data_IF_348851470264
#
_entry.id   IF_348851470264
#
_cell.length_a   1.000
_cell.length_b   1.000
_cell.length_c   1.000
_cell.angle_alpha   90.00
_cell.angle_beta   90.00
_cell.angle_gamma   90.00
#
_symmetry.space_group_name_H-M   'P 1'
#
loop_
_entity.id
_entity.type
_entity.pdbx_description
1 polymer ?
#
# COMPACT_ATOMS: atom_id res chain seq x y z
N UNK A 1 -4.91 19.62 19.66
CA UNK A 1 -6.15 18.83 19.51
C UNK A 1 -5.91 17.46 19.57
N UNK A 2 -5.42 16.79 20.78
CA UNK A 2 -4.66 15.43 20.75
C UNK A 2 -6.16 14.58 20.24
N UNK A 3 -6.82 14.81 20.85
CA UNK A 3 -8.05 13.56 20.34
C UNK A 3 -8.41 13.58 18.60
N UNK A 4 -7.93 14.49 18.06
CA UNK A 4 -8.21 14.52 16.86
C UNK A 4 -7.28 13.83 15.86
N UNK A 5 -5.70 14.23 16.47
CA UNK A 5 -4.77 13.21 16.23
C UNK A 5 -4.77 11.44 16.18
N UNK A 6 -5.29 11.14 16.99
CA UNK A 6 -5.06 9.86 17.74
C UNK A 6 -6.61 9.16 16.65
N UNK A 7 -7.45 9.67 16.65
CA UNK A 7 -8.11 9.57 15.23
C UNK A 7 -7.89 9.58 13.82
N UNK A 8 -7.18 10.30 13.60
CA UNK A 8 -6.43 9.86 12.50
C UNK A 8 -5.29 9.22 12.08
N UNK A 9 -4.45 9.06 13.37
CA UNK A 9 -3.52 7.79 13.14
C UNK A 9 -3.91 6.53 13.26
N UNK A 10 -5.29 6.13 13.58
CA UNK A 10 -6.44 4.89 13.33
C UNK A 10 -6.73 4.74 12.23
N UNK A 11 -7.21 6.19 11.36
CA UNK A 11 -7.74 6.28 10.25
C UNK A 11 -6.72 6.05 9.34
N UNK A 12 -5.50 6.12 9.55
CA UNK A 12 -4.11 5.56 8.86
C UNK A 12 -3.66 4.01 9.07
N UNK A 13 -3.77 3.66 10.07
CA UNK A 13 -3.62 2.43 10.60
C UNK A 13 -4.53 1.58 9.94
N UNK A 14 -6.07 1.95 9.67
CA UNK A 14 -7.09 1.45 9.32
C UNK A 14 -6.45 0.84 7.72
N UNK A 15 -6.42 2.37 6.86
CA UNK A 15 -6.16 2.06 6.09
C UNK A 15 -4.70 1.46 5.38
N UNK A 16 -3.82 0.90 6.00
CA UNK A 16 -2.88 0.76 5.61
C UNK A 16 -2.77 -1.18 6.13
N UNK A 17 -3.81 -1.27 6.46
CA UNK A 17 -4.55 -3.09 6.78
C UNK A 17 -5.12 -3.31 5.58
N UNK A 18 -5.78 -2.42 4.86
CA UNK A 18 -6.70 -3.21 4.22
C UNK A 18 -6.11 -2.68 2.68
N UNK A 19 -4.87 -1.63 2.50
CA UNK A 19 -4.25 -1.85 1.44
C UNK A 19 -3.62 -2.90 0.77
N UNK A 20 -3.10 -3.64 2.44
CA UNK A 20 -2.26 -4.83 1.62
C UNK A 20 -3.19 -5.88 2.06
N UNK A 21 -4.56 -5.85 1.93
CA UNK A 21 -5.59 -7.41 2.10
C UNK A 21 -5.48 -7.40 0.87
N UNK A 22 -5.08 -8.74 0.73
CA UNK A 22 -4.86 -9.59 -0.04
C UNK A 22 -4.88 -11.25 -0.38
N UNK A 23 -6.16 -11.66 -0.16
CA UNK A 23 -6.45 -13.22 0.28
C UNK A 23 -5.66 -14.15 -0.23
N UNK A 24 -5.71 -13.99 -1.92
CA UNK A 24 -5.42 -14.69 -3.17
C UNK A 24 -3.55 -14.55 -3.21
N UNK A 25 -3.61 -13.69 -2.52
CA UNK A 25 -1.49 -12.92 -3.47
C UNK A 25 -0.95 -14.97 -2.73
N UNK A 26 -0.55 -15.59 -3.55
CA UNK A 26 0.35 -16.60 -3.57
C UNK A 26 1.95 -15.74 -3.85
N UNK A 27 2.52 -15.79 -2.89
CA UNK A 27 3.53 -14.82 -2.91
C UNK A 27 4.67 -16.25 -3.27
N UNK A 28 4.50 -16.83 -4.59
CA UNK A 28 5.30 -17.54 -5.60
C UNK A 28 6.43 -16.96 -5.89
N UNK A 29 7.85 -16.29 -4.94
CA UNK A 29 8.65 -15.52 -5.13
C UNK A 29 9.54 -16.48 -4.35
N UNK A 30 9.41 -17.22 -3.37
CA UNK A 30 9.95 -18.39 -2.73
C UNK A 30 10.68 -19.08 -3.53
N UNK A 31 11.34 -19.17 -4.61
CA UNK A 31 12.68 -19.79 -5.11
C UNK A 31 13.28 -20.49 -3.73
N UNK A 32 13.49 -21.69 -4.42
CA UNK A 32 14.16 -23.11 -3.49
C UNK A 32 13.96 -22.99 -2.14
N UNK A 33 12.83 -24.42 -2.27
CA UNK A 33 13.05 -25.72 -1.48
C UNK A 33 12.33 -26.99 -2.23
N UNK A 34 13.37 -27.63 -3.13
CA UNK A 34 13.98 -29.22 -3.08
C UNK A 34 13.41 -29.58 -2.03
N UNK A 35 12.01 -30.46 -2.06
CA UNK A 35 11.65 -31.38 -1.13
C UNK A 35 11.18 -32.34 -2.02
N UNK A 36 11.98 -33.02 -2.04
CA UNK A 36 11.70 -34.37 -2.90
C UNK A 36 10.86 -35.37 -1.83
N UNK A 37 9.62 -36.14 -2.50
CA UNK A 37 8.88 -37.82 -2.23
C UNK A 37 8.44 -37.52 -0.82
N UNK A 38 6.82 -37.31 -0.75
CA UNK A 38 6.32 -38.92 -0.50
C UNK A 38 4.81 -39.33 -0.74
N UNK A 39 5.11 -40.57 -1.36
CA UNK A 39 3.00 -40.80 -2.43
C UNK A 39 2.75 -41.51 -1.01
N UNK A 40 1.56 -41.64 -1.63
CA UNK A 40 0.73 -42.39 -1.30
C UNK A 40 -0.66 -41.47 0.23
N UNK A 41 -1.84 -40.64 -0.58
CA UNK A 41 -2.93 -41.54 -0.48
C UNK A 41 -4.36 -41.01 -0.07
N UNK A 42 -4.87 -41.78 -0.79
CA UNK A 42 -6.20 -40.52 -2.04
C UNK A 42 -6.96 -40.60 -0.49
N UNK A 43 -7.82 -39.29 -0.45
CA UNK A 43 -8.70 -38.94 0.16
C UNK A 43 -9.17 -37.57 -0.28
N UNK A 44 -10.19 -38.16 -1.24
CA UNK A 44 -11.65 -36.90 -1.79
C UNK A 44 -11.06 -35.48 -2.08
N UNK A 45 -11.04 -35.32 -3.13
CA UNK A 45 -11.44 -33.90 -3.61
C UNK A 45 -12.82 -33.77 -3.45
N UNK A 46 -13.01 -33.00 -2.54
CA UNK A 46 -14.40 -31.97 -2.38
C UNK A 46 -13.79 -30.65 -2.75
N UNK A 47 -15.06 -30.49 -3.76
CA UNK A 47 -14.72 -29.65 -5.13
C UNK A 47 -14.71 -28.53 -4.21
N UNK A 48 -14.21 -27.96 -3.43
CA UNK A 48 -14.02 -26.81 -3.49
C UNK A 48 -13.75 -25.79 -4.76
N UNK A 49 -14.80 -25.66 -5.82
CA UNK A 49 -14.68 -24.64 -6.48
C UNK A 49 -14.40 -22.73 -6.22
N UNK A 50 -12.65 -23.28 -5.69
CA UNK A 50 -12.56 -21.93 -5.36
C UNK A 50 -13.06 -21.12 -7.02
N UNK A 51 -14.46 -20.27 -6.89
CA UNK A 51 -14.78 -19.25 -8.28
C UNK A 51 -14.01 -18.30 -8.35
N UNK A 52 -12.59 -18.48 -8.79
CA UNK A 52 -12.25 -17.07 -9.55
C UNK A 52 -13.08 -15.67 -9.43
N UNK A 53 -14.17 -16.17 -10.15
CA UNK A 53 -14.71 -15.21 -10.41
C UNK A 53 -15.59 -14.11 -9.04
N UNK A 54 -15.52 -14.50 -7.53
CA UNK A 54 -15.60 -13.69 -6.49
C UNK A 54 -14.57 -13.14 -6.05
N UNK A 55 -13.73 -13.19 -6.56
CA UNK A 55 -12.34 -12.32 -6.01
C UNK A 55 -12.85 -11.08 -6.06
N UNK A 56 -13.09 -10.15 -5.26
CA UNK A 56 -13.30 -8.92 -5.32
C UNK A 56 -12.26 -7.84 -4.16
N UNK A 57 -11.48 -8.76 -3.61
CA UNK A 57 -10.17 -8.25 -2.25
C UNK A 57 -10.46 -7.36 -3.41
N UNK A 58 -9.56 -7.17 -4.45
CA UNK A 58 -9.18 -5.90 -4.82
C UNK A 58 -10.03 -4.50 -4.71
N UNK A 59 -11.34 -4.88 -4.64
CA UNK A 59 -12.50 -3.34 -4.29
C UNK A 59 -12.08 -3.24 -2.92
N UNK A 60 -11.60 -4.05 -1.85
CA UNK A 60 -11.23 -3.51 -0.37
C UNK A 60 -9.76 -2.66 -0.87
N UNK A 61 -9.21 -3.20 -1.22
CA UNK A 61 -7.78 -2.50 -1.53
C UNK A 61 -7.69 -1.33 -2.52
N UNK A 62 -8.85 -0.66 -3.38
CA UNK A 62 -8.92 0.04 -4.34
C UNK A 62 -9.80 1.50 -3.16
N UNK A 63 -10.93 0.91 -2.12
CA UNK A 63 -11.57 1.75 -1.07
C UNK A 63 -10.41 2.78 -0.25
N UNK A 64 -9.54 1.58 0.60
CA UNK A 64 -8.45 1.64 1.15
C UNK A 64 -7.17 3.00 0.39
N UNK A 65 -7.02 2.67 -0.77
CA UNK A 65 -6.43 3.31 -1.41
C UNK A 65 -7.39 4.83 -1.20
N UNK A 66 -8.30 5.13 -1.59
CA UNK A 66 -9.11 6.39 -1.38
C UNK A 66 -9.23 7.26 -0.79
N UNK A 67 -9.60 5.77 0.35
CA UNK A 67 -9.56 6.71 1.88
C UNK A 67 -8.29 7.45 2.20
N UNK A 68 -6.89 6.40 2.07
CA UNK A 68 -5.64 6.89 2.07
C UNK A 68 -5.46 8.26 1.23
N UNK A 69 -5.78 8.47 -0.25
CA UNK A 69 -5.73 10.12 -0.38
C UNK A 69 -6.47 10.96 0.28
N UNK A 70 -7.31 10.51 0.58
CA UNK A 70 -8.27 11.48 1.29
C UNK A 70 -7.58 11.72 2.50
N UNK A 71 -7.12 11.18 3.47
CA UNK A 71 -6.22 11.29 4.83
C UNK A 71 -4.87 11.95 4.17
N UNK A 72 -3.93 11.58 3.50
CA UNK A 72 -2.94 12.40 3.05
C UNK A 72 -3.38 14.18 2.78
N UNK A 73 -4.70 14.07 1.50
CA UNK A 73 -5.28 15.53 1.47
C UNK A 73 -5.68 16.23 2.64
N UNK A 74 -5.98 15.84 3.95
CA UNK A 74 -6.23 16.80 5.01
C UNK A 74 -5.21 16.53 6.14
N UNK A 75 -4.10 15.41 5.99
CA UNK A 75 -3.23 15.49 7.49
C UNK A 75 -2.79 16.67 7.31
N UNK A 76 -2.12 16.46 8.80
CA UNK A 76 -1.07 17.45 8.91
C UNK A 76 0.08 17.36 8.62
N UNK A 77 1.14 17.68 8.31
CA UNK A 77 2.79 17.91 8.01
C UNK A 77 2.95 16.60 9.10
N UNK A 78 2.69 17.30 10.07
CA UNK A 78 3.56 16.20 11.26
C UNK A 78 3.08 15.05 11.30
N UNK A 79 1.79 14.65 11.19
CA UNK A 79 0.94 13.13 11.08
C UNK A 79 1.40 12.46 9.89
N UNK A 80 1.67 13.41 8.68
CA UNK A 80 2.02 12.91 7.48
C UNK A 80 3.52 12.33 7.57
N UNK A 81 4.31 13.11 8.02
CA UNK A 81 6.22 13.06 8.19
C UNK A 81 5.71 12.12 8.97
N UNK A 82 5.24 11.39 10.31
CA UNK A 82 4.89 10.28 11.65
C UNK A 82 4.73 9.10 10.25
N UNK A 83 4.24 9.14 9.74
CA UNK A 83 3.17 8.11 8.50
C UNK A 83 3.85 7.25 7.33
N UNK A 84 4.90 8.93 6.78
CA UNK A 84 5.55 8.40 5.66
C UNK A 84 6.27 7.38 4.85
N UNK A 85 6.80 6.31 6.21
CA UNK A 85 7.76 5.54 5.50
C UNK A 85 6.57 4.36 5.63
N UNK A 86 5.79 4.32 6.73
CA UNK A 86 4.69 2.83 6.51
C UNK A 86 3.88 3.09 5.36
N UNK A 87 3.63 4.48 4.89
CA UNK A 87 2.39 4.60 3.59
C UNK A 87 3.10 4.37 2.75
N UNK A 88 4.42 4.93 2.21
CA UNK A 88 5.48 4.61 1.31
C UNK A 88 5.81 3.18 1.04
N UNK A 89 5.91 2.31 1.89
CA UNK A 89 6.71 1.09 2.15
C UNK A 89 5.45 0.24 1.81
N UNK A 90 3.90 0.28 1.82
CA UNK A 90 2.67 -0.47 1.52
C UNK A 90 2.58 0.13 0.04
N UNK A 91 2.37 1.38 0.24
CA UNK A 91 1.89 1.71 -1.11
C UNK A 91 2.93 1.39 -2.63
N UNK A 92 4.33 1.38 -2.29
CA UNK A 92 5.12 0.41 -3.35
C UNK A 92 5.23 -0.93 -3.77
N UNK A 93 4.55 -1.56 -2.40
CA UNK A 93 4.53 -3.13 -2.13
C UNK A 93 3.21 -3.34 -3.50
N UNK A 94 2.52 -2.47 -3.35
CA UNK A 94 1.06 -2.85 -4.52
C UNK A 94 1.20 -1.98 -5.63
N UNK A 95 2.00 -1.14 -6.47
CA UNK A 95 2.43 -1.00 -7.38
C UNK A 95 2.27 -2.43 -8.12
N UNK A 96 2.40 -3.42 -7.97
CA UNK A 96 2.74 -4.26 -8.88
C UNK A 96 1.30 -5.78 -8.50
N UNK A 97 -0.27 -5.29 -7.94
CA UNK A 97 -0.77 -5.32 -8.16
C UNK A 97 -1.72 -6.05 -9.18
N UNK A 98 -2.22 -7.42 -9.24
CA UNK A 98 -2.44 -7.72 -10.22
C UNK A 98 -4.07 -7.01 -10.86
N UNK A 99 -4.03 -6.32 -10.49
CA UNK A 99 -5.27 -5.44 -10.97
C UNK A 99 -4.70 -3.82 -11.20
N UNK A 100 -5.20 -3.70 -12.34
CA UNK A 100 -4.82 -2.13 -12.90
C UNK A 100 -5.34 -1.02 -12.34
N UNK A 101 -6.63 -1.11 -12.07
CA UNK A 101 -7.26 -0.32 -11.28
C UNK A 101 -6.98 -0.27 -9.73
N UNK A 102 -6.43 -1.34 -9.29
CA UNK A 102 -5.30 -0.83 -8.02
C UNK A 102 -4.18 -0.07 -8.00
N UNK A 103 -3.32 -0.44 -9.11
CA UNK A 103 -2.65 0.03 -9.30
C UNK A 103 -2.14 1.27 -9.32
N UNK A 104 -3.66 1.83 -10.56
CA UNK A 104 -3.60 3.19 -10.77
C UNK A 104 -4.03 4.27 -9.68
N UNK A 105 -5.12 3.72 -8.55
CA UNK A 105 -5.16 4.32 -7.69
C UNK A 105 -3.95 4.27 -6.57
N UNK A 106 -3.21 3.29 -6.21
CA UNK A 106 -1.92 3.46 -5.84
C UNK A 106 -1.12 4.27 -6.25
N UNK A 107 -1.04 4.41 -7.25
CA UNK A 107 0.00 5.85 -7.85
C UNK A 107 -0.97 7.22 -7.61
N UNK A 108 -2.16 7.31 -7.63
CA UNK A 108 -3.01 8.17 -7.47
C UNK A 108 -2.85 8.87 -6.23
N UNK A 109 -2.66 7.76 -5.37
CA UNK A 109 -2.00 8.17 -3.79
C UNK A 109 -0.47 9.02 -3.72
N UNK A 110 -0.03 7.95 -4.22
CA UNK A 110 1.85 8.97 -4.25
C UNK A 110 1.83 9.98 -5.01
N UNK A 111 0.99 10.32 -5.97
CA UNK A 111 0.38 11.59 -6.45
C UNK A 111 0.56 12.56 -5.60
N UNK A 112 -0.09 12.26 -4.45
CA UNK A 112 -1.10 13.27 -3.83
C UNK A 112 -0.13 13.28 -2.81
N UNK A 113 0.62 12.50 -2.47
CA UNK A 113 1.65 12.75 -1.57
C UNK A 113 2.88 13.75 -1.63
N UNK A 114 3.29 13.62 -2.77
CA UNK A 114 4.01 14.55 -3.42
C UNK A 114 3.44 15.65 -3.56
N UNK A 115 2.30 16.11 -4.31
CA UNK A 115 1.80 17.02 -4.14
C UNK A 115 1.78 17.68 -3.23
N UNK A 116 1.15 17.45 -1.80
CA UNK A 116 1.11 18.14 -0.74
C UNK A 116 2.15 18.03 0.24
N UNK A 117 3.36 17.50 -0.09
CA UNK A 117 4.92 17.37 0.33
C UNK A 117 5.37 18.60 -0.49
N UNK A 118 5.19 19.03 -1.90
CA UNK A 118 5.55 20.15 -2.28
C UNK A 118 4.59 21.76 -1.58
N UNK A 119 3.30 21.40 -1.29
CA UNK A 119 2.82 22.54 -0.55
C UNK A 119 3.44 22.84 0.65
N UNK A 120 3.75 21.98 1.92
CA UNK A 120 4.43 21.96 2.85
C UNK A 120 5.42 22.52 2.53
N UNK A 121 6.56 22.28 1.51
CA UNK A 121 7.79 23.01 1.46
C UNK A 121 7.63 25.02 0.57
N UNK A 122 6.32 25.03 -0.27
CA UNK A 122 6.23 26.49 -0.25
C UNK A 122 5.49 27.14 0.98
N UNK A 123 4.98 26.58 2.09
CA UNK A 123 4.89 27.79 3.47
C UNK A 123 5.99 27.48 4.27
N UNK A 124 7.14 26.15 4.45
CA UNK A 124 8.12 25.94 5.05
C UNK A 124 9.34 25.40 4.56
N UNK A 125 10.35 26.20 4.03
CA UNK A 125 11.04 25.24 2.95
C UNK A 125 11.71 24.74 3.90
N UNK A 126 12.01 24.49 4.83
CA UNK A 126 12.63 23.32 5.89
C UNK A 126 11.79 22.25 6.70
N UNK A 127 10.34 22.19 6.08
CA UNK A 127 9.72 21.24 6.02
C UNK A 127 10.23 19.43 6.23
N UNK A 128 10.03 18.74 6.73
CA UNK A 128 9.83 17.80 6.96
C UNK A 128 9.43 16.62 6.24
N UNK A 129 8.05 16.81 6.06
CA UNK A 129 7.92 16.34 5.03
C UNK A 129 8.63 16.09 3.71
N UNK A 130 8.97 17.37 3.24
CA UNK A 130 9.45 17.81 1.63
C UNK A 130 11.03 16.98 1.82
N UNK A 131 11.26 17.26 2.94
CA UNK A 131 13.00 16.30 3.37
C UNK A 131 13.03 14.93 3.28
N UNK A 132 12.11 14.50 3.50
CA UNK A 132 11.48 13.38 3.62
C UNK A 132 11.71 13.19 1.94
N UNK A 133 10.57 13.24 1.15
CA UNK A 133 10.11 13.00 0.08
C UNK A 133 11.54 13.45 -0.78
N UNK A 134 12.66 14.47 -0.34
CA UNK A 134 13.63 14.54 -1.74
C UNK A 134 14.51 13.39 -1.07
N UNK A 135 14.75 12.56 0.18
CA UNK A 135 15.64 11.74 0.49
C UNK A 135 15.62 10.69 -0.18
N UNK A 136 13.87 9.99 -0.39
CA UNK A 136 13.22 8.89 -0.75
C UNK A 136 13.59 8.91 -2.35
N UNK A 137 13.21 10.05 -3.00
CA UNK A 137 12.24 10.36 -4.08
C UNK A 137 13.32 9.22 -5.39
N UNK A 138 14.78 9.23 -5.02
CA UNK A 138 15.13 8.48 -6.12
C UNK A 138 14.96 7.13 -6.23
N UNK A 139 14.87 6.52 -4.47
CA UNK A 139 14.41 5.01 -4.49
C UNK A 139 13.56 4.64 -4.91
N UNK A 140 12.10 5.54 -4.87
CA UNK A 140 11.19 5.27 -4.98
C UNK A 140 10.83 5.29 -6.96
N UNK A 141 11.47 6.07 -7.35
CA UNK A 141 11.63 6.33 -8.93
C UNK A 141 12.17 4.55 -9.48
N UNK A 142 13.21 4.74 -8.64
CA UNK A 142 13.80 3.40 -8.81
C UNK A 142 13.10 1.83 -8.83
N UNK A 143 12.14 2.03 -7.93
CA UNK A 143 11.47 1.21 -7.43
C UNK A 143 10.04 0.67 -8.39
N UNK A 144 9.67 2.12 -8.66
CA UNK A 144 8.87 1.81 -9.60
C UNK A 144 9.06 1.89 -11.15
N UNK A 145 10.09 1.92 -11.52
CA UNK A 145 10.67 1.47 -13.10
C UNK A 145 10.88 0.42 -13.64
N UNK A 146 11.92 -0.45 -12.14
CA UNK A 146 12.53 -1.67 -12.12
C UNK A 146 11.62 -2.70 -12.10
N UNK A 147 10.44 -2.31 -12.00
CA UNK A 147 9.23 -3.10 -11.65
C UNK A 147 8.02 -2.92 -13.08
#
# INVERSE_FOLDING_TARGET
>A
NVQGDEGTAARFACALKYISYDPNFDDDETEDMDTYEDEDEDVYSDDDEYNDDDDESWKVRRAAAKMLSSLVGVASEPTLSEHYDDVMSKLLARTKDREPSVQLDVFSVIGDIVRVGAKFREHDPESKMSAKLRETTTDVIRIIIRE
#
